data_IF_163983183439
#
_entry.id   IF_163983183439
#
_cell.length_a   1.000
_cell.length_b   1.000
_cell.length_c   1.000
_cell.angle_alpha   90.00
_cell.angle_beta   90.00
_cell.angle_gamma   90.00
#
_symmetry.space_group_name_H-M   'P 1'
#
loop_
_entity.id
_entity.type
_entity.pdbx_description
1 polymer ?
#
# COMPACT_ATOMS: atom_id res chain seq x y z
N UNK A 1 -3.08 11.57 23.88
CA UNK A 1 -2.13 10.72 22.36
C UNK A 1 -2.53 9.35 23.04
N UNK A 2 -2.91 9.18 21.68
CA UNK A 2 -3.67 7.28 22.76
C UNK A 2 -2.25 6.16 22.49
N UNK A 3 -1.88 5.98 23.66
CA UNK A 3 -0.79 4.68 23.93
C UNK A 3 -0.55 4.03 22.60
N UNK A 4 0.33 3.93 22.11
CA UNK A 4 0.89 3.25 20.71
C UNK A 4 1.72 1.89 21.75
N UNK A 5 1.04 0.71 21.18
CA UNK A 5 1.51 -0.91 21.65
C UNK A 5 1.63 -1.14 20.77
N UNK A 6 2.56 -2.28 20.85
CA UNK A 6 3.34 -3.06 19.84
C UNK A 6 3.14 -4.37 20.73
N UNK A 7 2.49 -5.51 20.20
CA UNK A 7 3.02 -6.70 20.86
C UNK A 7 4.15 -7.24 20.84
N UNK A 8 4.58 -7.61 21.82
CA UNK A 8 6.19 -8.08 22.21
C UNK A 8 6.42 -9.42 21.07
N UNK A 9 5.26 -9.81 20.91
CA UNK A 9 5.51 -11.22 19.71
C UNK A 9 6.35 -10.95 18.63
N UNK A 10 5.83 -9.48 17.85
CA UNK A 10 6.46 -9.14 17.17
C UNK A 10 7.85 -9.26 17.31
N UNK A 11 8.40 -8.87 17.90
CA UNK A 11 10.31 -8.65 18.17
C UNK A 11 10.56 -10.20 18.46
N UNK A 12 9.98 -11.01 18.96
CA UNK A 12 10.39 -12.73 18.56
C UNK A 12 10.59 -12.78 16.98
N UNK A 13 9.23 -12.59 16.67
CA UNK A 13 9.60 -12.94 14.92
C UNK A 13 10.45 -12.02 14.04
N UNK A 14 10.39 -10.53 14.27
CA UNK A 14 11.00 -10.10 14.01
C UNK A 14 12.13 -8.97 14.34
N UNK A 15 13.20 -9.70 15.01
CA UNK A 15 14.06 -8.76 15.84
C UNK A 15 14.83 -7.81 15.24
N UNK A 16 15.11 -7.21 13.93
CA UNK A 16 15.24 -6.11 13.43
C UNK A 16 14.20 -4.88 13.31
N UNK A 17 12.98 -5.23 13.63
CA UNK A 17 11.56 -4.98 13.24
C UNK A 17 12.05 -3.06 14.46
N UNK A 18 11.82 -2.10 13.27
CA UNK A 18 11.70 -0.84 13.60
C UNK A 18 10.48 -0.07 13.34
N UNK A 19 9.93 0.51 14.38
CA UNK A 19 8.26 1.50 14.38
C UNK A 19 9.00 2.97 14.51
N UNK A 20 8.92 3.83 13.93
CA UNK A 20 8.89 5.61 14.28
C UNK A 20 7.56 6.27 13.84
N UNK A 21 7.32 6.97 14.68
CA UNK A 21 6.19 7.47 14.65
C UNK A 21 6.79 9.48 14.51
N UNK A 22 6.41 9.54 13.13
CA UNK A 22 6.00 11.23 12.70
C UNK A 22 4.67 11.93 12.68
N UNK A 23 4.43 12.75 13.58
CA UNK A 23 3.46 13.83 13.65
C UNK A 23 3.76 14.85 13.12
N UNK A 24 3.13 15.36 11.57
CA UNK A 24 3.15 16.71 11.53
C UNK A 24 2.32 17.55 11.54
N UNK A 25 2.38 18.50 12.27
CA UNK A 25 1.00 19.48 12.43
C UNK A 25 0.55 20.45 11.23
N UNK A 26 0.15 21.12 11.01
CA UNK A 26 -0.27 22.38 10.29
C UNK A 26 -0.06 21.77 9.23
N UNK A 27 0.02 21.06 8.39
CA UNK A 27 0.31 20.46 6.98
C UNK A 27 -0.58 20.72 5.99
N UNK A 28 -0.12 21.50 4.81
CA UNK A 28 -1.28 21.84 3.91
C UNK A 28 -1.26 20.76 2.72
N UNK A 29 -2.39 19.33 2.71
CA UNK A 29 -2.72 18.49 2.19
C UNK A 29 -3.27 19.28 0.97
N UNK A 30 -3.72 19.88 0.59
CA UNK A 30 -4.57 20.42 -0.45
C UNK A 30 -4.26 20.47 -1.69
N UNK A 31 -3.12 20.67 -2.02
CA UNK A 31 -2.49 21.23 -3.15
C UNK A 31 -2.08 20.08 -4.65
N UNK A 32 -3.17 19.65 -5.07
CA UNK A 32 -3.07 18.21 -6.30
C UNK A 32 -1.68 19.05 -7.33
N UNK A 33 -0.69 18.31 -7.34
CA UNK A 33 0.45 18.59 -8.15
C UNK A 33 0.26 18.25 -9.50
N UNK A 34 -0.24 18.88 -10.46
CA UNK A 34 -0.11 18.65 -11.84
C UNK A 34 0.87 18.26 -12.46
N UNK A 35 2.30 18.51 -12.16
CA UNK A 35 3.64 17.80 -12.21
C UNK A 35 4.17 16.37 -11.98
N UNK A 36 3.42 16.07 -10.76
CA UNK A 36 3.04 15.02 -10.20
C UNK A 36 2.56 13.82 -11.15
N UNK A 37 0.99 14.20 -10.91
CA UNK A 37 -0.47 13.45 -11.53
C UNK A 37 -0.04 13.40 -12.83
N UNK A 38 0.53 13.99 -13.96
CA UNK A 38 0.42 13.52 -15.17
C UNK A 38 1.19 12.68 -15.48
N UNK A 39 2.89 12.72 -14.97
CA UNK A 39 3.82 11.12 -15.15
C UNK A 39 3.07 9.94 -14.04
N UNK A 40 2.63 10.59 -13.35
CA UNK A 40 2.19 8.96 -12.58
C UNK A 40 0.82 8.49 -13.48
N UNK A 41 0.25 9.08 -14.19
CA UNK A 41 -1.14 8.49 -15.16
C UNK A 41 -0.21 7.78 -16.03
N UNK A 42 0.88 8.38 -16.62
CA UNK A 42 1.23 8.39 -18.12
C UNK A 42 1.59 6.42 -17.79
N UNK A 43 1.96 6.41 -16.42
CA UNK A 43 3.35 5.08 -16.10
C UNK A 43 2.29 4.33 -15.14
N UNK A 44 0.75 4.51 -15.33
CA UNK A 44 -0.12 3.70 -14.96
C UNK A 44 -0.57 3.01 -16.52
N UNK A 45 -1.25 4.33 -17.19
CA UNK A 45 -1.43 3.86 -18.43
C UNK A 45 -0.98 2.89 -19.22
N UNK A 46 0.87 2.98 -18.94
CA UNK A 46 1.92 2.09 -19.63
C UNK A 46 1.30 0.68 -19.36
N UNK A 47 1.57 0.10 -17.81
CA UNK A 47 1.39 -0.82 -16.97
C UNK A 47 0.33 -1.12 -16.80
N UNK A 48 -0.90 -0.78 -17.21
CA UNK A 48 -2.17 -1.63 -17.24
C UNK A 48 -2.61 -2.90 -17.97
N UNK A 49 -1.55 -2.40 -18.84
CA UNK A 49 -1.85 -3.79 -20.11
C UNK A 49 -0.46 -5.32 -19.13
N UNK A 50 0.25 -4.73 -18.21
CA UNK A 50 0.86 -6.16 -17.72
C UNK A 50 0.01 -6.94 -16.37
N UNK A 51 0.23 -7.84 -15.88
CA UNK A 51 -0.24 -8.85 -15.39
C UNK A 51 0.44 -8.42 -13.85
N UNK A 52 0.31 -7.13 -13.63
CA UNK A 52 1.22 -7.11 -12.00
C UNK A 52 0.46 -8.14 -10.75
N UNK A 53 -0.80 -8.83 -11.21
CA UNK A 53 -1.09 -9.23 -9.93
C UNK A 53 -0.39 -10.32 -9.47
N UNK A 54 0.39 -11.02 -10.55
CA UNK A 54 1.14 -11.94 -10.47
C UNK A 54 2.41 -12.18 -10.28
N UNK A 55 2.62 -10.39 -10.30
CA UNK A 55 3.78 -10.32 -9.62
C UNK A 55 4.62 -10.72 -8.33
N UNK A 56 5.83 -11.47 -8.36
CA UNK A 56 6.73 -12.24 -7.31
C UNK A 56 6.21 -11.20 -5.85
N UNK A 57 6.58 -9.69 -5.91
CA UNK A 57 6.59 -8.83 -5.03
C UNK A 57 5.08 -8.43 -4.17
N UNK A 58 4.16 -9.18 -5.36
CA UNK A 58 2.60 -9.24 -4.90
C UNK A 58 1.67 -10.10 -4.18
N UNK A 59 2.30 -11.53 -4.81
CA UNK A 59 2.23 -12.94 -4.58
C UNK A 59 2.66 -12.95 -3.22
N UNK A 60 4.06 -12.57 -2.76
CA UNK A 60 4.51 -12.22 -1.05
C UNK A 60 3.39 -11.99 -0.28
N UNK A 61 2.48 -11.10 -0.26
CA UNK A 61 1.51 -11.04 0.66
C UNK A 61 0.86 -11.99 0.69
N UNK A 62 0.16 -12.69 -0.04
CA UNK A 62 -0.76 -13.85 0.58
C UNK A 62 0.11 -14.72 1.22
N UNK A 63 1.16 -14.91 1.40
CA UNK A 63 2.13 -15.72 2.08
C UNK A 63 2.06 -14.72 3.68
N UNK A 64 2.01 -13.76 3.54
CA UNK A 64 2.42 -12.98 4.53
C UNK A 64 0.55 -13.08 5.38
N UNK A 65 -0.32 -12.86 4.71
CA UNK A 65 -1.86 -12.79 5.00
C UNK A 65 -1.89 -14.05 5.72
N UNK A 66 -1.91 -15.14 5.10
CA UNK A 66 -1.68 -16.54 5.60
C UNK A 66 -0.91 -16.84 6.87
N UNK A 67 0.24 -16.10 6.77
CA UNK A 67 1.41 -16.44 8.35
C UNK A 67 0.26 -15.66 9.54
N UNK A 68 -0.78 -14.68 9.54
CA UNK A 68 -1.18 -13.82 9.96
C UNK A 68 -2.89 -14.22 10.45
N UNK A 69 -2.93 -15.49 9.38
CA UNK A 69 -4.50 -15.98 9.36
C UNK A 69 -5.38 -15.56 8.91
N UNK A 70 -5.08 -14.60 8.24
CA UNK A 70 -6.20 -13.95 6.89
C UNK A 70 -5.90 -14.81 5.52
N UNK A 71 -7.52 -15.04 5.29
CA UNK A 71 -7.16 -15.65 4.39
C UNK A 71 -7.40 -14.66 2.77
N UNK A 72 -6.26 -14.42 1.83
CA UNK A 72 -5.99 -13.01 1.27
C UNK A 72 -6.94 -13.34 0.21
N UNK A 73 -8.00 -14.36 -0.04
CA UNK A 73 -8.61 -14.40 -1.14
C UNK A 73 -10.23 -13.51 -0.67
N UNK A 74 -10.31 -13.93 0.44
CA UNK A 74 -11.46 -13.11 1.36
C UNK A 74 -10.85 -11.81 1.35
N UNK A 75 -10.00 -11.76 2.33
CA UNK A 75 -9.45 -10.29 2.60
C UNK A 75 -7.96 -10.02 2.09
N UNK A 76 -7.73 -9.34 0.49
CA UNK A 76 -6.93 -9.67 -0.44
C UNK A 76 -6.26 -8.33 0.05
N UNK A 77 -5.04 -8.22 0.51
CA UNK A 77 -3.57 -7.27 0.62
C UNK A 77 -4.40 -5.99 -0.28
N UNK A 78 -3.95 -4.81 0.62
CA UNK A 78 -3.98 -4.05 -0.28
C UNK A 78 -3.60 -3.26 -1.39
N UNK A 79 -2.68 -4.12 -1.31
CA UNK A 79 -1.87 -3.43 -2.97
C UNK A 79 -3.11 -4.50 -4.36
N UNK A 80 -3.21 -5.65 -3.73
CA UNK A 80 -4.12 -6.77 -4.47
C UNK A 80 -5.30 -5.90 -5.09
N UNK A 81 -6.10 -5.14 -3.85
CA UNK A 81 -7.33 -4.41 -4.21
C UNK A 81 -7.10 -3.34 -4.88
N UNK A 82 -6.03 -2.49 -4.59
CA UNK A 82 -5.49 -1.60 -5.50
C UNK A 82 -5.16 -1.94 -7.29
N UNK A 83 -4.58 -2.99 -7.47
CA UNK A 83 -4.43 -3.77 -8.91
C UNK A 83 -5.82 -3.71 -9.42
N UNK A 84 -6.68 -4.63 -8.75
CA UNK A 84 -7.65 -4.38 -8.74
C UNK A 84 -8.79 -3.73 -9.52
N UNK A 85 -8.73 -2.67 -8.32
CA UNK A 85 -9.35 -1.38 -8.53
C UNK A 85 -8.63 -0.77 -9.93
N UNK A 86 -7.35 -0.65 -10.37
CA UNK A 86 -7.31 0.17 -11.51
C UNK A 86 -7.14 -0.81 -12.54
N UNK A 87 -7.45 -2.16 -12.37
CA UNK A 87 -7.24 -2.95 -13.67
C UNK A 87 -9.02 -2.55 -14.37
N UNK A 88 -10.23 -2.74 -13.60
CA UNK A 88 -11.56 -2.25 -13.92
C UNK A 88 -11.35 -0.77 -14.37
N UNK A 89 -10.59 0.07 -14.44
CA UNK A 89 -10.75 1.41 -14.73
C UNK A 89 -11.54 2.08 -13.46
N UNK A 90 -11.20 1.68 -12.30
CA UNK A 90 -11.54 2.60 -11.23
C UNK A 90 -10.40 3.70 -10.68
N UNK A 91 -9.56 3.67 -11.45
CA UNK A 91 -7.87 5.20 -11.43
C UNK A 91 -7.48 4.26 -10.39
N UNK A 92 -6.25 4.82 -10.59
CA UNK A 92 -5.37 4.83 -8.82
C UNK A 92 -6.06 6.23 -8.30
N UNK A 93 -6.33 6.00 -7.21
CA UNK A 93 -6.57 7.12 -6.23
C UNK A 93 -5.70 7.92 -5.77
N UNK A 94 -5.81 9.12 -6.32
CA UNK A 94 -4.69 10.27 -5.82
C UNK A 94 -4.39 10.23 -4.70
N UNK A 95 -2.69 9.24 -4.17
CA UNK A 95 -1.98 9.30 -2.81
C UNK A 95 -1.74 11.05 -3.19
N UNK A 96 -1.46 11.91 -2.39
CA UNK A 96 -1.56 13.28 -2.08
C UNK A 96 -0.38 13.51 -2.91
N UNK A 97 0.23 15.09 -2.95
CA UNK A 97 1.17 15.19 -3.96
C UNK A 97 2.09 16.20 -2.85
N UNK A 98 2.17 16.02 -1.83
CA UNK A 98 2.80 16.33 -0.05
C UNK A 98 4.17 15.80 -0.46
#
# INVERSE_FOLDING_TARGET
>A
MRKVIIDSGIFTQFPDFKREIIVVKDIENALGNKRIKKPLNKEIEKRMRENLIEHPFVKAWDEAHLKFGSDPHRFPPSIKALLKRIKKGGGFPFINSV
#
